data_IF_406648478845
#
_entry.id   IF_406648478845
#
_cell.length_a   1.000
_cell.length_b   1.000
_cell.length_c   1.000
_cell.angle_alpha   90.00
_cell.angle_beta   90.00
_cell.angle_gamma   90.00
#
_symmetry.space_group_name_H-M   'P 1'
#
loop_
_entity.id
_entity.type
_entity.pdbx_description
1 polymer ?
#
# COMPACT_ATOMS: atom_id res chain seq x y z
N UNK A 1 19.31 -25.14 1.87
CA UNK A 1 18.07 -26.20 2.13
C UNK A 1 18.43 -27.01 3.19
N UNK A 2 17.66 -26.86 4.00
CA UNK A 2 18.14 -27.38 5.39
C UNK A 2 17.08 -28.67 6.20
N UNK A 3 17.04 -30.39 5.45
CA UNK A 3 16.00 -30.98 6.17
C UNK A 3 15.01 -30.84 7.36
N UNK A 4 16.21 -30.10 8.39
CA UNK A 4 15.48 -30.04 9.50
C UNK A 4 13.76 -29.18 9.61
N UNK A 5 14.25 -27.73 8.62
CA UNK A 5 13.28 -27.07 8.35
C UNK A 5 11.85 -27.75 7.24
N UNK A 6 12.26 -28.80 6.81
CA UNK A 6 10.98 -29.24 5.90
C UNK A 6 9.81 -30.13 7.24
N UNK A 7 10.44 -30.16 8.10
CA UNK A 7 9.46 -30.69 9.24
C UNK A 7 8.69 -29.73 10.14
N UNK A 8 8.86 -28.09 9.37
CA UNK A 8 8.33 -26.79 10.15
C UNK A 8 7.35 -26.39 9.10
N UNK A 9 7.18 -26.69 8.00
CA UNK A 9 6.53 -26.74 6.92
C UNK A 9 4.91 -27.13 7.33
N UNK A 10 3.81 -26.29 6.61
CA UNK A 10 2.54 -26.64 7.05
C UNK A 10 1.95 -27.33 5.88
N UNK A 11 0.69 -27.31 5.13
CA UNK A 11 0.34 -27.88 4.06
C UNK A 11 0.48 -27.18 3.14
N UNK A 12 0.78 -27.29 1.65
CA UNK A 12 0.88 -26.72 0.53
C UNK A 12 -0.16 -25.64 0.39
N UNK A 13 -1.55 -25.88 0.71
CA UNK A 13 -2.13 -24.76 0.75
C UNK A 13 -1.62 -23.38 1.83
N UNK A 14 -1.31 -24.22 2.60
CA UNK A 14 -1.03 -22.63 3.85
C UNK A 14 0.60 -21.88 3.50
N UNK A 15 1.19 -23.14 2.82
CA UNK A 15 2.18 -22.21 2.66
C UNK A 15 2.57 -21.36 1.17
N UNK A 16 1.32 -21.87 -0.13
CA UNK A 16 1.02 -20.90 -1.21
C UNK A 16 0.35 -19.51 -0.34
N UNK A 17 -0.95 -19.60 0.62
CA UNK A 17 -0.97 -18.99 1.19
C UNK A 17 -0.32 -17.63 1.84
N UNK A 18 0.58 -18.38 2.48
CA UNK A 18 1.78 -17.60 3.04
C UNK A 18 2.33 -16.67 2.04
N UNK A 19 3.10 -16.96 1.33
CA UNK A 19 3.73 -16.69 -0.11
C UNK A 19 2.79 -15.74 -1.03
N UNK A 20 1.50 -16.25 -1.24
CA UNK A 20 0.25 -15.56 -1.73
C UNK A 20 0.54 -13.77 -1.03
N UNK A 21 -0.04 -14.12 0.14
CA UNK A 21 0.30 -12.76 0.97
C UNK A 21 1.74 -11.86 0.91
N UNK A 22 2.25 -12.30 1.12
CA UNK A 22 3.89 -11.76 0.64
C UNK A 22 3.61 -11.18 -0.71
N UNK A 23 3.32 -11.45 -1.70
CA UNK A 23 3.10 -11.42 -3.13
C UNK A 23 2.28 -9.98 -3.10
N UNK A 24 1.61 -10.11 -2.55
CA UNK A 24 0.20 -8.98 -2.17
C UNK A 24 1.02 -7.74 -1.67
N UNK A 25 1.93 -7.79 -0.83
CA UNK A 25 2.55 -6.68 0.08
C UNK A 25 3.74 -6.10 -0.56
N UNK A 26 4.45 -7.32 -1.75
CA UNK A 26 5.49 -6.20 -2.96
C UNK A 26 4.94 -5.55 -4.03
N UNK A 27 3.57 -6.39 -3.95
CA UNK A 27 2.88 -5.74 -4.82
C UNK A 27 2.19 -4.54 -4.66
N UNK A 28 1.72 -3.95 -3.69
CA UNK A 28 1.63 -2.49 -3.10
C UNK A 28 2.86 -2.02 -2.61
N UNK A 29 3.89 -2.86 -1.87
CA UNK A 29 4.90 -1.47 -2.01
C UNK A 29 6.01 -1.41 -3.06
N UNK A 30 5.96 -1.90 -4.22
CA UNK A 30 6.42 -1.69 -5.61
C UNK A 30 4.99 -1.72 -6.81
N UNK A 31 4.66 -0.03 -6.91
CA UNK A 31 3.94 -0.32 -8.13
C UNK A 31 4.30 -0.33 -9.03
N UNK A 32 5.91 -0.02 -9.31
CA UNK A 32 6.35 0.30 -10.66
C UNK A 32 6.65 -1.24 -11.34
N UNK A 33 6.87 -2.16 -10.77
CA UNK A 33 6.86 -3.58 -10.95
C UNK A 33 5.70 -4.31 -10.88
N UNK A 34 5.87 -5.19 -12.21
CA UNK A 34 4.79 -6.55 -12.56
C UNK A 34 5.06 -7.40 -11.65
N UNK A 35 4.12 -7.86 -11.04
CA UNK A 35 4.07 -9.28 -10.52
C UNK A 35 3.50 -10.42 -10.99
N UNK A 36 4.21 -11.48 -11.29
CA UNK A 36 3.31 -12.96 -11.77
C UNK A 36 3.31 -13.78 -10.66
N UNK A 37 2.25 -14.48 -10.35
CA UNK A 37 2.64 -15.76 -9.16
C UNK A 37 1.81 -16.96 -10.31
N UNK A 38 2.50 -18.19 -10.30
CA UNK A 38 1.95 -19.30 -10.94
C UNK A 38 1.84 -20.20 -9.61
N UNK A 39 1.26 -21.05 -9.95
CA UNK A 39 1.23 -22.66 -8.86
C UNK A 39 0.42 -23.49 -9.55
N UNK A 40 0.86 -24.93 -9.79
CA UNK A 40 0.43 -25.72 -10.55
C UNK A 40 0.28 -25.95 -12.10
N UNK A 41 1.17 -24.76 -12.29
CA UNK A 41 1.31 -24.64 -13.90
C UNK A 41 0.34 -23.85 -14.35
N UNK A 42 -0.54 -22.98 -13.74
CA UNK A 42 -1.35 -21.89 -13.50
C UNK A 42 -1.47 -20.44 -12.99
N UNK A 43 -1.45 -19.51 -14.09
CA UNK A 43 -1.23 -17.85 -13.30
C UNK A 43 -2.67 -18.39 -12.05
N UNK A 44 -2.17 -17.47 -10.99
CA UNK A 44 -2.97 -17.26 -9.63
C UNK A 44 -3.17 -15.71 -9.41
N UNK A 45 -1.94 -14.96 -9.94
CA UNK A 45 -1.94 -13.73 -9.75
C UNK A 45 -1.13 -12.89 -11.05
N UNK A 46 -1.66 -11.92 -11.12
CA UNK A 46 -0.97 -11.19 -12.11
C UNK A 46 -1.02 -9.88 -11.70
N UNK A 47 -0.43 -8.62 -11.85
CA UNK A 47 -0.51 -7.67 -11.11
C UNK A 47 0.60 -6.72 -11.77
N UNK A 48 -0.11 -6.01 -12.98
CA UNK A 48 1.07 -5.26 -14.17
C UNK A 48 1.69 -3.71 -13.24
N UNK A 49 2.84 -3.46 -13.86
CA UNK A 49 3.14 -2.19 -13.19
C UNK A 49 1.81 -0.76 -13.09
N UNK A 50 2.12 0.22 -12.41
CA UNK A 50 1.25 1.18 -12.37
C UNK A 50 2.18 2.91 -12.43
N UNK A 51 2.50 2.89 -13.52
CA UNK A 51 2.57 4.54 -13.82
C UNK A 51 1.80 5.82 -13.43
N UNK A 52 0.60 5.49 -13.04
CA UNK A 52 -0.47 6.60 -12.98
C UNK A 52 -0.90 6.36 -11.91
N UNK A 53 -1.82 7.88 -10.97
CA UNK A 53 -2.53 6.97 -9.91
C UNK A 53 -3.21 6.16 -9.79
N UNK A 54 -4.47 6.71 -11.16
CA UNK A 54 -5.61 5.74 -11.51
C UNK A 54 -4.56 4.25 -11.58
N UNK A 55 -4.31 4.19 -12.23
CA UNK A 55 -3.54 2.66 -12.29
C UNK A 55 -3.34 2.16 -10.72
N UNK A 56 -2.44 3.21 -10.00
CA UNK A 56 -2.28 2.62 -8.34
C UNK A 56 -3.39 2.42 -7.91
N UNK A 57 -4.47 3.32 -7.62
CA UNK A 57 -5.92 3.19 -7.39
C UNK A 57 -6.42 1.87 -7.63
N UNK A 58 -6.39 1.31 -9.03
CA UNK A 58 -6.67 0.28 -9.51
C UNK A 58 -5.97 -1.30 -9.02
N UNK A 59 -4.87 -0.51 -8.83
CA UNK A 59 -3.91 -2.07 -8.37
C UNK A 59 -4.44 -2.23 -7.01
N UNK A 60 -4.52 -1.05 -5.76
CA UNK A 60 -5.17 -1.31 -5.03
C UNK A 60 -6.20 -1.85 -4.61
N UNK A 61 -7.18 -1.58 -5.25
CA UNK A 61 -8.36 -2.02 -5.51
C UNK A 61 -8.57 -3.94 -5.91
N UNK A 62 -7.15 -4.11 -6.59
CA UNK A 62 -7.25 -5.45 -7.14
C UNK A 62 -6.65 -6.46 -6.03
N UNK A 63 -6.11 -5.74 -5.36
CA UNK A 63 -5.20 -6.34 -4.12
C UNK A 63 -6.17 -6.46 -3.08
N UNK A 64 -6.88 -5.82 -2.42
CA UNK A 64 -7.43 -4.87 -1.28
C UNK A 64 -8.91 -5.71 -1.35
N UNK A 65 -9.71 -5.76 -2.62
CA UNK A 65 -11.03 -5.95 -2.83
C UNK A 65 -11.69 -4.60 -3.49
N UNK A 66 -12.70 -4.79 -4.09
CA UNK A 66 -13.31 -3.50 -4.98
C UNK A 66 -14.23 -2.72 -3.47
N UNK A 67 -14.62 -3.62 -2.82
CA UNK A 67 -15.66 -2.80 -1.75
C UNK A 67 -14.56 -2.11 -0.80
N UNK A 68 -12.92 -2.25 -0.75
CA UNK A 68 -12.31 -1.57 -0.15
C UNK A 68 -11.85 0.04 -0.98
N UNK A 69 -12.07 -0.42 -2.07
CA UNK A 69 -11.55 0.48 -2.88
C UNK A 69 -12.91 1.86 -3.25
N UNK A 70 -13.81 1.28 -3.19
CA UNK A 70 -15.31 2.09 -3.21
C UNK A 70 -15.14 2.87 -1.81
N UNK A 71 -14.96 2.42 -0.44
CA UNK A 71 -15.08 3.18 0.92
C UNK A 71 -13.45 3.75 1.30
N UNK A 72 -12.48 3.44 0.26
CA UNK A 72 -10.94 4.13 0.40
C UNK A 72 -11.49 6.01 0.25
N UNK A 73 -10.87 6.37 1.36
CA UNK A 73 -10.37 7.92 0.61
C UNK A 73 -8.86 8.14 0.65
N UNK A 74 -8.62 9.00 -0.09
CA UNK A 74 -6.95 9.47 -0.60
C UNK A 74 -6.55 10.17 0.65
N UNK A 75 -5.36 10.06 0.82
CA UNK A 75 -4.54 10.91 1.87
C UNK A 75 -3.35 11.26 1.44
N UNK A 76 -3.06 12.41 1.69
CA UNK A 76 -1.35 12.81 1.32
C UNK A 76 -1.40 14.07 2.31
N UNK A 77 -0.52 13.77 2.93
CA UNK A 77 -0.01 15.26 4.17
C UNK A 77 1.78 15.42 3.92
N UNK A 78 1.99 16.06 4.04
CA UNK A 78 3.40 16.43 4.23
C UNK A 78 3.99 17.57 5.43
N UNK A 79 4.64 17.35 6.10
CA UNK A 79 4.91 18.22 7.46
C UNK A 79 6.28 18.12 8.19
N UNK A 80 7.25 18.76 7.93
CA UNK A 80 8.84 18.53 8.16
C UNK A 80 9.28 17.56 7.44
N UNK A 81 9.87 16.50 7.84
CA UNK A 81 10.95 15.54 7.15
C UNK A 81 9.87 14.24 7.21
N UNK A 82 8.20 14.12 7.32
CA UNK A 82 7.69 13.93 7.50
C UNK A 82 6.33 13.13 6.11
N UNK A 83 6.37 12.20 5.29
CA UNK A 83 5.32 12.30 3.95
C UNK A 83 4.51 11.05 4.42
N UNK A 84 2.94 11.04 4.52
CA UNK A 84 2.37 10.09 4.61
C UNK A 84 0.86 10.27 3.48
N UNK A 85 0.85 9.40 3.02
CA UNK A 85 0.27 9.24 1.93
C UNK A 85 -0.10 7.87 1.30
N UNK A 86 -1.52 7.48 0.70
CA UNK A 86 -2.42 6.69 0.59
C UNK A 86 -3.17 6.67 0.78
N UNK A 87 -4.63 5.29 0.93
CA UNK A 87 -5.93 5.07 1.32
C UNK A 87 -5.89 4.46 2.56
N UNK A 88 -7.26 5.23 3.20
CA UNK A 88 -7.70 4.81 4.67
C UNK A 88 -9.56 4.22 4.45
N UNK A 89 -9.61 3.54 4.62
CA UNK A 89 -11.12 2.81 4.79
C UNK A 89 -11.82 4.05 5.75
N UNK A 90 -13.04 4.78 4.80
CA UNK A 90 -13.87 5.14 5.48
C UNK A 90 -14.48 3.96 7.02
N UNK A 91 -15.07 4.93 8.21
CA UNK A 91 -15.11 3.93 9.63
C UNK A 91 -16.75 2.90 9.37
N UNK A 92 -17.25 3.22 8.21
CA UNK A 92 -18.66 2.85 7.74
C UNK A 92 -17.70 0.89 7.30
N UNK A 93 -16.52 1.22 6.63
CA UNK A 93 -16.11 0.58 6.20
C UNK A 93 -14.83 -0.15 7.04
N UNK A 94 -15.71 -1.21 7.93
CA UNK A 94 -14.59 -1.82 9.06
C UNK A 94 -14.84 -3.36 8.88
N UNK A 95 -13.36 -3.86 9.16
CA UNK A 95 -12.54 -5.42 9.11
C UNK A 95 -13.06 -6.44 10.85
N UNK A 96 -13.90 -7.97 10.75
CA UNK A 96 -13.59 -8.35 12.03
C UNK A 96 -12.29 -8.52 12.12
N UNK A 97 -11.40 -8.84 10.98
CA UNK A 97 -9.59 -9.44 11.63
C UNK A 97 -9.14 -8.41 10.80
N UNK A 98 -7.79 -8.13 11.27
CA UNK A 98 -6.75 -7.23 10.76
C UNK A 98 -6.24 -7.54 9.38
N UNK A 99 -6.91 -7.95 8.32
CA UNK A 99 -6.30 -8.60 7.48
C UNK A 99 -5.96 -7.23 6.38
N UNK A 100 -6.89 -6.13 6.62
CA UNK A 100 -6.40 -5.25 5.38
C UNK A 100 -5.71 -4.09 6.33
N UNK A 101 -4.51 -4.28 6.75
CA UNK A 101 -3.74 -3.29 7.62
C UNK A 101 -2.16 -3.14 6.31
N UNK A 102 -1.94 -2.42 5.71
CA UNK A 102 -0.48 -2.32 4.81
C UNK A 102 -0.19 -1.30 5.46
N UNK A 103 0.61 -0.97 5.93
CA UNK A 103 1.42 0.12 6.46
C UNK A 103 3.18 -0.14 5.89
N UNK A 104 3.37 0.94 5.34
CA UNK A 104 4.98 1.03 4.67
C UNK A 104 5.73 2.40 5.10
N UNK A 105 7.12 1.81 5.29
CA UNK A 105 8.13 2.66 5.80
C UNK A 105 9.27 2.87 4.64
N UNK A 106 9.17 4.09 4.03
CA UNK A 106 10.74 3.56 2.64
C UNK A 106 10.07 2.85 1.86
N UNK A 107 9.03 2.09 1.51
CA UNK A 107 9.18 1.27 0.73
C UNK A 107 9.22 -0.19 1.28
N UNK A 108 9.32 -0.45 2.89
CA UNK A 108 9.00 -1.68 3.81
C UNK A 108 8.13 -2.11 4.12
N UNK A 109 6.99 -3.02 4.35
CA UNK A 109 6.15 -3.64 5.02
C UNK A 109 6.55 -3.35 6.64
N UNK A 110 5.66 -2.53 7.17
CA UNK A 110 6.34 -2.77 9.20
C UNK A 110 5.12 -2.66 9.48
N UNK A 111 5.19 -3.99 10.39
CA UNK A 111 3.97 -3.81 11.51
C UNK A 111 4.50 -3.35 12.91
N UNK A 112 4.37 -2.52 13.34
CA UNK A 112 5.26 -1.61 15.09
C UNK A 112 4.43 -1.32 15.31
N UNK A 113 4.06 -1.40 17.03
CA UNK A 113 3.73 -1.29 18.29
C UNK A 113 3.04 0.82 17.65
N UNK A 114 4.37 1.17 17.91
CA UNK A 114 3.61 2.71 17.85
C UNK A 114 2.97 2.70 16.78
N UNK A 115 3.12 3.03 15.33
CA UNK A 115 2.29 3.20 14.01
C UNK A 115 0.49 2.54 14.43
N UNK A 116 0.92 1.03 15.10
CA UNK A 116 -0.72 0.58 14.96
C UNK A 116 -1.51 1.41 16.29
N UNK A 117 -0.48 1.96 17.56
CA UNK A 117 -1.26 2.70 18.12
C UNK A 117 -1.67 3.81 18.01
N UNK A 118 -0.42 5.17 16.68
CA UNK A 118 -1.32 6.05 16.81
C UNK A 118 -2.73 5.41 15.32
N UNK A 119 -3.00 4.99 14.75
CA UNK A 119 -4.00 4.54 13.76
C UNK A 119 -5.00 3.97 14.66
N UNK A 120 -4.56 3.42 15.85
CA UNK A 120 -5.61 2.48 16.57
C UNK A 120 -6.79 3.99 17.18
N UNK A 121 -5.70 5.03 17.72
CA UNK A 121 -6.25 6.03 18.32
C UNK A 121 -6.85 7.00 17.01
N UNK A 122 -6.47 7.16 16.16
CA UNK A 122 -7.57 7.93 15.20
C UNK A 122 -8.45 7.69 14.79
N UNK A 123 -8.77 6.14 14.89
CA UNK A 123 -10.08 5.50 14.81
C UNK A 123 -10.93 5.13 16.02
N UNK A 124 -10.34 5.30 16.82
CA UNK A 124 -11.07 4.66 18.63
C UNK A 124 -12.73 5.08 18.12
N UNK A 125 -12.87 6.69 18.32
CA UNK A 125 -14.06 7.65 18.34
C UNK A 125 -14.84 7.38 17.41
N UNK A 126 -14.47 6.23 16.54
CA UNK A 126 -15.02 6.28 15.26
C UNK A 126 -15.54 5.09 14.41
N UNK A 127 -14.66 4.26 15.35
CA UNK A 127 -15.08 2.42 14.93
C UNK A 127 -15.67 2.03 16.26
N UNK A 128 -16.59 0.94 15.45
CA UNK A 128 -17.27 -0.11 16.63
C UNK A 128 -16.28 -0.46 17.46
N UNK A 129 -16.48 -1.18 18.62
CA UNK A 129 -15.67 -2.56 19.19
C UNK A 129 -15.19 -3.27 18.48
N UNK A 130 -14.47 -3.86 18.38
CA UNK A 130 -14.15 -5.03 17.87
C UNK A 130 -14.22 -5.24 16.82
N UNK A 131 -13.59 -3.63 15.90
CA UNK A 131 -13.77 -3.83 14.95
C UNK A 131 -12.17 -2.93 14.26
N UNK A 132 -12.07 -3.52 13.18
CA UNK A 132 -10.62 -3.34 12.46
C UNK A 132 -10.53 -2.54 11.27
N UNK A 133 -9.65 -1.18 11.58
CA UNK A 133 -9.48 -0.09 10.42
C UNK A 133 -9.23 -0.94 8.65
N UNK A 134 -9.50 -0.89 8.05
CA UNK A 134 -8.93 -1.21 6.55
C UNK A 134 -7.95 0.30 6.28
N UNK A 135 -6.82 -0.18 5.93
CA UNK A 135 -5.33 1.14 5.53
C UNK A 135 -4.48 0.41 4.04
N UNK A 136 -4.50 1.35 3.59
CA UNK A 136 -2.85 0.78 2.99
C UNK A 136 -2.18 2.26 2.17
N UNK A 137 -0.74 2.60 3.60
CA UNK A 137 -0.40 3.62 3.59
C UNK A 137 1.21 3.34 4.01
N UNK A 138 1.58 4.51 3.36
CA UNK A 138 2.84 4.53 2.70
C UNK A 138 3.50 6.33 3.58
N UNK A 139 4.52 5.63 4.39
CA UNK A 139 5.49 6.49 5.34
C UNK A 139 6.47 6.71 4.40
N UNK A 140 7.22 7.96 4.35
CA UNK A 140 8.12 8.34 4.08
C UNK A 140 8.92 9.26 5.13
N UNK A 141 10.16 9.15 5.43
CA UNK A 141 10.97 9.62 6.16
C UNK A 141 12.34 9.79 5.89
N UNK A 142 12.95 10.73 6.32
CA UNK A 142 14.97 10.69 6.13
C UNK A 142 15.25 9.06 6.81
N UNK A 143 15.94 7.77 6.02
CA UNK A 143 16.74 6.87 6.36
C UNK A 143 17.03 7.13 7.75
N UNK A 144 18.32 8.13 7.92
CA UNK A 144 18.64 8.81 8.88
C UNK A 144 18.04 8.49 10.40
N UNK A 145 16.35 8.71 9.85
CA UNK A 145 15.47 8.93 11.29
C UNK A 145 14.83 7.29 11.40
N UNK A 146 15.26 6.45 10.69
CA UNK A 146 14.53 5.30 11.11
C UNK A 146 15.79 4.05 11.47
N UNK A 147 15.73 3.01 12.53
CA UNK A 147 16.25 2.16 12.56
C UNK A 147 15.31 0.50 12.21
N UNK A 148 15.78 0.18 11.00
CA UNK A 148 15.72 -1.08 10.53
C UNK A 148 15.89 -2.71 11.17
N UNK A 149 16.93 -2.31 12.03
CA UNK A 149 17.46 -3.38 12.34
C UNK A 149 17.22 -3.97 13.85
N UNK A 150 16.14 -3.98 14.02
CA UNK A 150 15.89 -3.93 15.67
C UNK A 150 15.25 -5.35 15.74
N UNK A 151 14.84 -5.76 14.54
CA UNK A 151 14.07 -7.70 14.80
C UNK A 151 14.47 -8.29 13.69
N UNK A 152 15.13 -9.70 13.83
CA UNK A 152 15.37 -10.81 12.88
C UNK A 152 14.58 -10.73 11.77
N UNK A 153 13.01 -10.77 11.41
CA UNK A 153 12.12 -10.84 11.04
C UNK A 153 11.93 -8.60 10.34
N UNK A 154 12.51 -8.19 10.56
CA UNK A 154 12.35 -6.95 9.82
C UNK A 154 11.10 -6.23 9.86
N UNK A 155 10.61 -6.25 10.66
CA UNK A 155 8.70 -5.87 10.45
C UNK A 155 8.53 -4.87 11.26
N UNK A 156 9.56 -4.47 12.55
CA UNK A 156 9.38 -4.20 13.56
C UNK A 156 10.93 -2.93 13.32
N UNK A 157 10.59 -1.68 13.58
CA UNK A 157 11.24 -0.41 13.06
C UNK A 157 11.42 0.62 14.70
N UNK A 158 12.86 1.13 14.67
CA UNK A 158 12.76 2.31 16.13
C UNK A 158 12.88 3.79 15.46
N UNK A 159 11.95 4.47 15.63
CA UNK A 159 11.92 5.84 14.96
C UNK A 159 13.04 6.70 16.51
N UNK A 160 13.80 7.57 15.58
CA UNK A 160 14.37 8.56 16.20
C UNK A 160 13.66 9.28 17.12
N UNK A 161 12.57 9.89 16.32
CA UNK A 161 11.89 10.78 17.01
C UNK A 161 10.52 10.00 16.96
N UNK A 162 10.42 9.34 18.08
CA UNK A 162 8.93 8.30 18.16
C UNK A 162 7.81 8.72 18.41
N UNK A 163 7.85 10.11 19.30
CA UNK A 163 6.76 11.60 19.42
C UNK A 163 6.58 11.88 18.23
N UNK A 164 7.53 12.42 17.58
CA UNK A 164 6.58 13.49 16.39
C UNK A 164 6.02 12.33 15.11
N UNK A 165 6.33 11.21 14.90
CA UNK A 165 6.10 10.33 14.29
C UNK A 165 4.88 10.22 14.68
N UNK A 166 4.57 9.65 15.88
CA UNK A 166 3.10 9.36 16.67
C UNK A 166 2.20 10.28 16.17
N UNK A 167 2.54 11.42 16.33
CA UNK A 167 1.12 13.07 16.62
C UNK A 167 1.54 13.32 15.31
N UNK A 168 2.61 13.22 14.09
CA UNK A 168 1.98 12.61 12.77
C UNK A 168 1.56 12.14 12.67
N UNK A 169 1.71 11.10 12.78
CA UNK A 169 0.35 10.06 12.08
C UNK A 169 -1.08 10.00 12.46
N UNK A 170 -1.13 10.27 13.83
CA UNK A 170 -1.96 10.41 14.46
C UNK A 170 -3.35 11.76 14.20
N UNK A 171 -2.17 12.87 14.08
CA UNK A 171 -3.21 13.86 13.37
C UNK A 171 -3.34 14.50 12.33
N UNK A 172 -2.88 13.52 11.19
CA UNK A 172 -3.55 13.27 9.53
C UNK A 172 -4.46 12.18 9.62
N UNK A 173 -4.37 11.09 10.34
CA UNK A 173 -5.60 10.59 10.11
C UNK A 173 -6.59 10.93 10.97
N UNK A 174 -6.56 11.48 11.92
CA UNK A 174 -7.63 12.15 12.79
C UNK A 174 -8.77 13.12 11.93
N UNK A 175 -6.88 14.00 11.21
CA UNK A 175 -8.45 15.11 10.29
C UNK A 175 -9.36 14.31 9.01
N UNK A 176 -8.27 13.35 8.34
CA UNK A 176 -8.70 12.90 7.10
C UNK A 176 -10.06 11.88 7.06
N UNK A 177 -10.36 11.59 8.73
CA UNK A 177 -11.85 11.02 9.10
C UNK A 177 -12.74 12.09 9.54
N UNK A 178 -12.01 13.25 10.31
CA UNK A 178 -13.09 14.12 10.58
C UNK A 178 -14.26 14.86 9.10
N UNK A 179 -13.08 15.14 8.09
CA UNK A 179 -13.46 15.43 6.58
C UNK A 179 -14.07 13.98 5.87
N UNK A 180 -14.10 13.06 6.51
CA UNK A 180 -15.21 11.96 5.70
C UNK A 180 -16.91 12.06 6.77
N UNK A 181 -17.43 12.77 5.46
CA UNK A 181 -19.23 12.44 6.08
C UNK A 181 -19.60 11.36 5.67
N UNK A 182 -20.50 10.56 6.93
CA UNK A 182 -21.20 9.34 5.86
C UNK A 182 -22.38 9.74 4.76
N UNK A 183 -21.92 9.24 3.73
CA UNK A 183 -22.84 9.96 2.31
C UNK A 183 -22.39 10.89 1.56
N UNK A 184 -21.43 11.37 1.85
CA UNK A 184 -20.71 11.85 0.45
C UNK A 184 -19.28 11.40 -0.07
N UNK A 185 -19.87 11.51 -1.38
CA UNK A 185 -19.14 11.20 -2.70
C UNK A 185 -17.67 11.69 -2.26
N UNK A 186 -16.47 10.26 -2.24
CA UNK A 186 -15.08 10.96 -2.41
C UNK A 186 -14.43 12.67 -2.89
N UNK A 187 -14.61 13.85 -3.06
CA UNK A 187 -13.82 15.02 -3.71
C UNK A 187 -13.29 14.28 -5.05
N UNK A 188 -13.11 14.57 -5.74
CA UNK A 188 -12.43 13.71 -6.91
C UNK A 188 -11.33 15.09 -7.19
N UNK A 189 -10.52 13.93 -7.09
CA UNK A 189 -8.86 15.09 -6.79
C UNK A 189 -8.85 15.59 -8.24
N UNK A 190 -8.74 16.96 -8.08
CA UNK A 190 -9.14 17.47 -9.58
C UNK A 190 -9.51 19.28 -9.63
N UNK A 191 -10.40 19.65 -8.33
CA UNK A 191 -10.63 20.72 -8.13
C UNK A 191 -9.40 21.58 -6.96
N UNK A 192 -8.97 22.46 -7.97
CA UNK A 192 -8.57 23.55 -6.50
C UNK A 192 -9.07 24.54 -6.51
N UNK A 193 -9.15 25.17 -5.04
CA UNK A 193 -10.50 26.14 -4.62
C UNK A 193 -10.05 27.08 -5.64
N UNK A 194 -9.21 27.64 -6.48
CA UNK A 194 -9.04 29.16 -7.01
C UNK A 194 -9.99 28.78 -8.39
N UNK A 195 -10.12 27.61 -8.60
CA UNK A 195 -11.50 27.57 -10.19
C UNK A 195 -13.00 27.95 -10.08
N UNK A 196 -13.40 27.36 -8.78
CA UNK A 196 -14.75 27.80 -8.03
C UNK A 196 -14.76 29.26 -7.90
N UNK A 197 -14.12 29.81 -8.06
CA UNK A 197 -14.22 31.58 -7.35
C UNK A 197 -14.15 32.54 -9.24
N UNK A 198 -13.58 31.90 -10.04
CA UNK A 198 -13.61 32.45 -11.63
C UNK A 198 -14.72 32.32 -12.35
N UNK A 199 -15.69 31.34 -12.09
CA UNK A 199 -16.60 31.05 -12.52
C UNK A 199 -18.15 31.95 -12.27
N UNK A 200 -18.19 32.61 -10.50
CA UNK A 200 -19.02 33.39 -10.24
C UNK A 200 -18.52 35.15 -11.04
N UNK A 201 -17.47 35.52 -11.69
CA UNK A 201 -17.05 36.79 -11.82
C UNK A 201 -17.77 37.43 -13.34
N UNK A 202 -17.71 36.02 -14.01
CA UNK A 202 -18.25 36.24 -15.68
C UNK A 202 -16.98 37.02 -16.29
N UNK A 203 -16.00 37.24 -16.60
CA UNK A 203 -14.83 38.20 -17.04
C UNK A 203 -14.16 37.28 -17.56
N UNK A 204 -14.81 36.82 -19.62
CA UNK A 204 -14.07 35.94 -20.79
C UNK A 204 -12.50 36.48 -20.80
N UNK A 205 -11.35 36.42 -20.25
CA UNK A 205 -10.43 36.81 -21.01
C UNK A 205 -9.54 35.80 -22.08
N UNK A 206 -9.73 36.24 -23.16
CA UNK A 206 -9.49 35.57 -24.91
C UNK A 206 -7.63 35.32 -24.14
N UNK A 207 -7.28 33.96 -23.97
CA UNK A 207 -6.04 33.54 -23.95
C UNK A 207 -5.38 33.00 -25.63
N UNK A 208 -4.58 33.84 -25.84
CA UNK A 208 -3.72 33.54 -27.26
C UNK A 208 -3.18 32.40 -27.01
N UNK A 209 -3.06 31.35 -28.58
CA UNK A 209 -2.49 30.05 -28.22
C UNK A 209 -1.20 30.78 -28.22
N UNK A 210 -0.35 29.49 -27.18
CA UNK A 210 1.05 29.24 -27.90
C UNK A 210 1.27 27.82 -28.11
N UNK A 211 2.38 27.71 -29.22
CA UNK A 211 2.77 26.51 -29.74
C UNK A 211 2.80 25.42 -28.60
N UNK A 212 2.57 24.19 -29.05
CA UNK A 212 2.78 23.22 -28.22
C UNK A 212 3.68 22.49 -28.68
N UNK A 213 5.33 22.58 -28.01
CA UNK A 213 6.35 22.20 -28.30
C UNK A 213 6.38 20.92 -27.52
N UNK A 214 6.11 19.43 -28.39
CA UNK A 214 6.25 18.14 -28.29
C UNK A 214 7.38 18.06 -27.71
N UNK A 215 7.59 17.34 -26.29
CA UNK A 215 9.34 16.96 -26.28
C UNK A 215 9.13 15.74 -26.70
N UNK A 216 10.36 14.98 -26.74
CA UNK A 216 10.57 13.83 -27.58
C UNK A 216 10.31 13.08 -26.87
N UNK A 217 9.52 11.88 -27.07
CA UNK A 217 9.03 10.34 -26.46
C UNK A 217 10.40 9.84 -25.58
N UNK A 218 10.45 9.97 -24.30
CA UNK A 218 11.81 9.33 -23.52
C UNK A 218 11.21 7.56 -24.07
N UNK A 219 12.25 7.53 -24.52
CA UNK A 219 12.20 6.06 -24.48
C UNK A 219 11.90 5.29 -23.82
N UNK A 220 10.40 3.85 -23.57
CA UNK A 220 9.81 3.68 -22.39
C UNK A 220 10.93 2.37 -21.73
N UNK A 221 11.50 3.00 -20.61
CA UNK A 221 12.31 1.96 -19.73
C UNK A 221 11.92 0.71 -19.61
N UNK A 222 12.51 -0.46 -20.24
CA UNK A 222 11.62 -2.08 -19.44
C UNK A 222 11.33 -1.75 -18.24
N UNK A 223 9.56 -2.18 -18.20
CA UNK A 223 8.75 -1.91 -16.77
C UNK A 223 9.88 -3.01 -16.40
N UNK A 224 10.10 -3.60 -15.25
CA UNK A 224 10.55 -4.51 -13.97
C UNK A 224 9.85 -5.49 -14.32
N UNK A 225 9.72 -7.05 -14.19
CA UNK A 225 8.64 -7.73 -14.55
C UNK A 225 9.48 -9.08 -13.53
N UNK A 226 8.71 -9.01 -12.26
CA UNK A 226 9.20 -10.13 -11.30
C UNK A 226 8.40 -11.19 -11.40
N UNK A 227 8.35 -12.47 -11.45
CA UNK A 227 8.07 -13.57 -12.11
C UNK A 227 8.39 -15.05 -10.82
N UNK A 228 6.98 -15.23 -10.27
CA UNK A 228 7.26 -16.28 -9.02
C UNK A 228 6.93 -17.87 -9.24
N UNK A 229 7.22 -18.52 -9.90
CA UNK A 229 6.55 -20.09 -9.75
C UNK A 229 6.90 -21.19 -8.75
N UNK A 230 5.27 -20.98 -8.08
CA UNK A 230 5.42 -22.03 -6.86
C UNK A 230 6.33 -23.03 -7.17
N UNK A 231 6.04 -23.72 -8.54
CA UNK A 231 6.25 -25.44 -8.24
C UNK A 231 7.52 -25.26 -8.79
N UNK A 232 8.71 -24.39 -8.85
CA UNK A 232 10.15 -24.11 -9.65
C UNK A 232 10.55 -23.64 -7.76
N UNK A 233 10.14 -23.05 -7.05
CA UNK A 233 10.35 -22.62 -5.69
C UNK A 233 10.41 -24.63 -4.82
N UNK A 234 9.08 -24.91 -4.91
CA UNK A 234 8.86 -26.33 -4.39
C UNK A 234 9.75 -27.34 -4.79
N UNK A 235 9.97 -27.55 -6.15
CA UNK A 235 10.77 -28.40 -6.51
C UNK A 235 12.42 -28.29 -6.48
N UNK A 236 13.05 -27.28 -6.68
CA UNK A 236 14.32 -26.47 -5.25
C UNK A 236 14.38 -26.87 -4.67
N UNK A 237 13.18 -26.72 -3.19
CA UNK A 237 12.86 -27.38 -1.83
C UNK A 237 12.71 -28.67 -1.76
N UNK A 238 11.94 -29.50 -2.23
CA UNK A 238 11.79 -31.10 -2.35
C UNK A 238 12.39 -31.70 -3.25
N UNK A 239 13.14 -31.12 -4.41
CA UNK A 239 14.10 -32.25 -5.66
C UNK A 239 15.64 -32.73 -5.31
N UNK A 240 15.77 -32.80 -3.63
CA UNK A 240 16.96 -33.36 -3.62
C UNK A 240 17.31 -34.66 -2.93
N UNK A 241 15.75 -35.38 -2.89
CA UNK A 241 15.95 -36.82 -2.43
C UNK A 241 15.14 -37.83 -3.25
N UNK A 242 15.61 -38.19 -4.90
CA UNK A 242 15.13 -39.29 -5.41
C UNK A 242 16.85 -39.66 -6.17
N UNK A 243 17.62 -39.53 -5.59
CA UNK A 243 18.74 -40.91 -5.56
C UNK A 243 18.98 -41.27 -4.68
N UNK A 244 18.72 -42.77 -4.48
CA UNK A 244 19.32 -43.91 -4.03
C UNK A 244 18.36 -44.39 -3.18
N UNK A 245 17.69 -45.61 -3.79
CA UNK A 245 18.18 -46.77 -4.05
C UNK A 245 17.70 -47.36 -5.69
#
# INVERSE_FOLDING_TARGET
NTPRRRKLLRTDKTEFGHLHEVIKRQALSRPDVTFTLRHNGKQTLQRNAADSESEQRRRVANICGLEFSEHAVPIERQAGPFRLWGWVAEPTFSRSQADLQYFFVNGRVIRDKLVTHAIRQAYRDVLFHGRHPAFVLFFELDPAGVDVNVHPTKHEVRFRDSRGVHDFLFGTLSRALADVRPGQPAPTAGETPQEAMADQLGIGLATGGLPNQRLPASNPAAVPKLYFDWDLLCHKFYSVHSFEN
#
